data_IF_647591236429
#
_entry.id   IF_647591236429
#
_cell.length_a   1.000
_cell.length_b   1.000
_cell.length_c   1.000
_cell.angle_alpha   90.00
_cell.angle_beta   90.00
_cell.angle_gamma   90.00
#
_symmetry.space_group_name_H-M   'P 1'
#
loop_
_entity.id
_entity.type
_entity.pdbx_description
1 polymer ?
#
# COMPACT_ATOMS: atom_id res chain seq x y z
N UNK A 1 -35.51 10.02 10.21
CA UNK A 1 -34.82 9.14 9.11
C UNK A 1 -33.23 10.06 8.87
N UNK A 2 -32.28 9.39 10.18
CA UNK A 2 -31.09 9.78 9.81
C UNK A 2 -30.28 9.52 8.87
N UNK A 3 -29.81 10.39 7.72
CA UNK A 3 -28.83 10.07 7.01
C UNK A 3 -27.57 9.74 7.56
N UNK A 4 -27.06 8.48 7.92
CA UNK A 4 -25.63 8.58 8.30
C UNK A 4 -24.80 8.73 6.96
N UNK A 5 -24.13 9.73 7.36
CA UNK A 5 -22.78 10.17 6.20
C UNK A 5 -21.59 9.07 6.60
N UNK A 6 -21.96 7.75 6.04
CA UNK A 6 -20.30 7.11 5.98
C UNK A 6 -19.42 7.57 4.61
N UNK A 7 -18.99 8.93 4.91
CA UNK A 7 -17.61 9.34 4.56
C UNK A 7 -16.07 9.56 5.09
N UNK A 8 -15.32 8.32 4.93
CA UNK A 8 -14.09 8.35 4.64
C UNK A 8 -13.32 8.72 6.04
N UNK A 9 -13.62 8.10 6.96
CA UNK A 9 -12.95 8.01 8.10
C UNK A 9 -11.83 6.58 8.28
N UNK A 10 -10.86 6.08 7.54
CA UNK A 10 -10.39 4.98 7.37
C UNK A 10 -8.87 5.34 7.08
N UNK A 11 -8.39 6.69 7.57
CA UNK A 11 -6.52 6.81 7.26
C UNK A 11 -5.90 7.90 8.00
N UNK A 12 -6.55 8.10 9.34
CA UNK A 12 -5.45 8.79 10.25
C UNK A 12 -4.71 8.21 11.03
N UNK A 13 -3.45 8.56 11.27
CA UNK A 13 -2.79 8.38 11.82
C UNK A 13 -2.97 7.53 13.62
N UNK A 14 -3.94 8.44 13.94
CA UNK A 14 -4.51 8.23 15.25
C UNK A 14 -4.87 6.27 15.20
N UNK A 15 -6.11 6.12 13.93
CA UNK A 15 -6.50 5.13 13.83
C UNK A 15 -5.20 4.03 13.48
N UNK A 16 -4.13 4.07 13.01
CA UNK A 16 -3.30 2.95 12.95
C UNK A 16 -2.60 2.62 14.48
N UNK A 17 -2.77 3.63 15.65
CA UNK A 17 -2.69 3.08 16.89
C UNK A 17 -3.35 2.58 17.43
N UNK A 18 -4.98 2.16 17.10
CA UNK A 18 -6.03 1.63 17.51
C UNK A 18 -6.46 0.49 16.59
N UNK A 19 -6.12 0.61 14.86
CA UNK A 19 -6.23 -0.86 14.35
C UNK A 19 -4.91 -2.12 14.60
N UNK A 20 -4.04 -1.53 13.92
CA UNK A 20 -2.41 -2.48 14.72
C UNK A 20 -2.59 -3.30 15.37
N UNK A 21 -3.06 -3.12 16.73
CA UNK A 21 -3.12 -4.01 17.84
C UNK A 21 -3.93 -5.45 17.05
N UNK A 22 -5.52 -5.08 16.46
CA UNK A 22 -6.32 -5.73 16.35
C UNK A 22 -5.78 -6.92 15.18
N UNK A 23 -4.82 -5.83 14.30
CA UNK A 23 -4.29 -6.56 13.24
C UNK A 23 -3.09 -7.26 13.66
N UNK A 24 -2.42 -7.09 14.39
CA UNK A 24 -1.27 -8.62 14.99
C UNK A 24 -2.25 -9.57 15.89
N UNK A 25 -3.36 -9.53 16.57
CA UNK A 25 -4.08 -10.41 17.22
C UNK A 25 -4.70 -11.03 16.09
N UNK A 26 -5.21 -10.77 15.30
CA UNK A 26 -5.38 -11.41 13.83
C UNK A 26 -4.57 -12.03 12.79
N UNK A 27 -3.54 -11.68 13.02
CA UNK A 27 -2.22 -12.55 12.43
C UNK A 27 -1.94 -13.77 13.20
N UNK A 28 -1.33 -12.92 14.54
CA UNK A 28 -1.07 -14.66 15.13
C UNK A 28 -2.38 -15.41 15.43
N UNK A 29 -3.46 -15.34 15.88
CA UNK A 29 -4.38 -16.04 15.77
C UNK A 29 -4.31 -17.28 13.98
N UNK A 30 -4.44 -16.38 13.06
CA UNK A 30 -4.18 -16.73 11.91
C UNK A 30 -2.91 -18.10 11.87
N UNK A 31 -1.89 -17.13 12.06
CA UNK A 31 -0.91 -18.18 12.23
C UNK A 31 -0.01 -18.97 12.95
N UNK A 32 -0.92 -19.03 14.01
CA UNK A 32 -0.86 -20.76 15.15
C UNK A 32 -1.58 -21.73 14.82
N UNK A 33 -2.62 -21.40 13.60
CA UNK A 33 -3.35 -22.19 12.98
C UNK A 33 -2.50 -23.03 12.21
N UNK A 34 -1.46 -22.56 11.42
CA UNK A 34 -0.51 -23.36 10.41
C UNK A 34 0.41 -24.04 11.37
N UNK A 35 0.69 -25.40 10.86
CA UNK A 35 2.03 -25.82 11.49
C UNK A 35 3.68 -25.14 11.65
N UNK A 36 4.18 -25.54 12.18
CA UNK A 36 5.65 -24.36 12.54
C UNK A 36 5.93 -24.14 11.48
N UNK A 37 6.09 -25.02 10.97
CA UNK A 37 7.12 -25.04 9.39
C UNK A 37 6.32 -24.33 8.35
N UNK A 38 5.04 -23.64 8.59
CA UNK A 38 4.20 -22.34 6.79
C UNK A 38 4.08 -21.27 8.20
N UNK A 39 4.10 -21.11 9.24
CA UNK A 39 4.12 -19.66 10.15
C UNK A 39 5.41 -18.75 9.48
N UNK A 40 4.96 -17.55 9.49
CA UNK A 40 4.91 -16.41 8.99
C UNK A 40 5.67 -15.49 10.08
N UNK A 41 6.66 -14.84 9.52
CA UNK A 41 7.23 -13.84 10.92
C UNK A 41 6.42 -12.88 10.94
N UNK A 42 6.30 -11.56 12.39
CA UNK A 42 5.53 -10.78 12.58
C UNK A 42 5.53 -9.65 11.28
N UNK A 43 4.20 -8.96 10.63
CA UNK A 43 4.65 -8.03 9.40
C UNK A 43 5.09 -6.78 10.25
N UNK A 44 5.87 -6.30 9.85
CA UNK A 44 7.11 -5.23 10.31
C UNK A 44 6.40 -3.68 10.04
N UNK A 45 6.48 -2.63 10.14
CA UNK A 45 6.05 -1.49 10.23
C UNK A 45 7.13 -0.81 8.76
N UNK A 46 6.60 -0.37 7.88
CA UNK A 46 7.56 -0.29 6.59
C UNK A 46 8.70 1.04 7.01
N UNK A 47 9.64 1.20 6.25
CA UNK A 47 10.91 2.53 7.55
C UNK A 47 9.87 3.59 6.83
N UNK A 48 10.56 4.55 7.90
CA UNK A 48 10.27 6.38 7.65
C UNK A 48 11.48 6.85 7.21
N UNK A 49 11.59 7.03 6.26
CA UNK A 49 13.32 8.40 5.82
C UNK A 49 12.99 9.56 6.67
N UNK A 50 13.54 9.84 7.31
CA UNK A 50 14.18 11.05 8.24
C UNK A 50 15.50 11.66 7.56
N UNK A 51 14.91 12.95 6.93
CA UNK A 51 16.49 14.25 6.39
C UNK A 51 17.56 14.21 7.25
N UNK A 52 18.35 15.24 7.17
CA UNK A 52 19.70 15.30 7.50
C UNK A 52 18.85 15.91 9.30
N UNK A 53 17.82 17.01 9.57
CA UNK A 53 17.07 17.64 10.28
C UNK A 53 16.41 17.28 11.33
N UNK A 54 16.45 15.40 11.16
CA UNK A 54 15.25 15.02 11.65
C UNK A 54 13.33 14.53 11.57
N UNK A 55 13.62 15.70 10.47
CA UNK A 55 11.92 15.91 10.38
C UNK A 55 12.23 14.49 9.46
N UNK A 56 11.03 14.08 8.85
CA UNK A 56 10.19 13.05 7.84
C UNK A 56 10.35 13.69 6.48
N UNK A 57 11.21 12.77 6.20
CA UNK A 57 11.37 13.13 4.59
C UNK A 57 10.24 12.56 3.56
N UNK A 58 8.58 12.93 3.40
CA UNK A 58 7.66 12.42 2.93
C UNK A 58 7.81 11.99 1.14
N UNK A 59 8.60 12.79 1.17
CA UNK A 59 8.71 11.47 -0.94
C UNK A 59 9.65 11.00 -0.77
N UNK A 60 10.58 10.58 0.09
CA UNK A 60 11.48 9.21 0.31
C UNK A 60 11.16 8.22 1.41
N UNK A 61 10.26 8.79 1.73
CA UNK A 61 9.38 7.58 2.71
C UNK A 61 7.65 7.03 1.64
N UNK A 62 7.84 7.82 1.34
CA UNK A 62 6.29 7.10 0.29
C UNK A 62 7.29 6.35 -1.11
N UNK A 63 8.88 6.99 -1.59
CA UNK A 63 9.39 6.05 -2.52
C UNK A 63 9.66 4.85 -1.92
N UNK A 64 10.62 5.01 -0.84
CA UNK A 64 10.40 3.75 0.27
C UNK A 64 9.39 2.95 0.19
N UNK A 65 8.21 3.18 0.28
CA UNK A 65 7.03 2.29 0.78
C UNK A 65 6.14 1.90 -0.57
N UNK A 66 6.69 2.92 -1.84
CA UNK A 66 6.53 2.22 -3.12
C UNK A 66 7.16 0.68 -3.36
N UNK A 67 8.42 0.87 -3.50
CA UNK A 67 9.85 0.42 -3.80
C UNK A 67 9.58 -0.98 -2.60
N UNK A 68 9.13 -1.37 -1.15
CA UNK A 68 8.39 -1.93 -0.67
C UNK A 68 7.00 -2.87 -1.55
N UNK A 69 6.23 -2.25 -1.28
CA UNK A 69 5.18 -2.54 -1.70
C UNK A 69 5.29 -3.03 -3.17
N UNK A 70 6.53 -3.15 -3.64
CA UNK A 70 6.64 -3.48 -5.32
C UNK A 70 7.32 -5.28 -5.13
N UNK A 71 8.57 -5.32 -4.10
CA UNK A 71 8.91 -6.12 -4.15
C UNK A 71 8.27 -7.17 -3.53
N UNK A 72 7.16 -6.86 -2.68
CA UNK A 72 6.02 -7.50 -1.92
C UNK A 72 5.21 -8.88 -3.45
N UNK A 73 5.21 -7.55 -4.17
CA UNK A 73 4.42 -8.49 -5.56
C UNK A 73 5.48 -9.84 -6.57
N UNK A 74 4.77 -11.12 -6.70
CA UNK A 74 5.42 -11.82 -7.52
C UNK A 74 4.79 -11.91 -8.89
N UNK A 75 6.11 -12.50 -9.78
CA UNK A 75 5.74 -11.89 -11.05
C UNK A 75 5.25 -13.80 -11.65
N UNK A 76 4.20 -13.74 -12.23
CA UNK A 76 3.62 -14.78 -12.95
C UNK A 76 4.70 -15.01 -14.38
N UNK A 77 4.83 -16.64 -14.34
CA UNK A 77 5.92 -16.80 -15.37
C UNK A 77 5.70 -16.82 -16.68
N UNK A 78 4.71 -16.78 -16.78
CA UNK A 78 3.73 -17.31 -18.54
C UNK A 78 3.84 -15.83 -19.22
N UNK A 79 3.19 -14.93 -18.32
CA UNK A 79 2.36 -13.53 -18.53
C UNK A 79 3.56 -12.33 -18.22
N UNK A 80 4.05 -12.14 -17.07
CA UNK A 80 4.78 -11.09 -16.90
C UNK A 80 4.10 -10.17 -15.61
N UNK A 81 2.46 -10.81 -15.41
CA UNK A 81 2.40 -9.51 -14.24
C UNK A 81 2.25 -9.63 -13.15
N UNK A 82 2.69 -8.82 -12.10
CA UNK A 82 2.65 -8.90 -10.93
C UNK A 82 1.56 -8.84 -9.90
N UNK A 83 1.53 -10.35 -9.26
CA UNK A 83 0.44 -10.25 -8.30
C UNK A 83 0.85 -10.14 -6.67
N UNK A 84 -0.12 -10.48 -5.93
CA UNK A 84 0.49 -10.32 -4.07
C UNK A 84 0.12 -12.25 -4.54
N UNK A 85 1.41 -12.23 -3.16
CA UNK A 85 1.26 -14.11 -3.17
C UNK A 85 0.16 -14.96 -3.11
N UNK A 86 -0.92 -14.44 -2.37
CA UNK A 86 -2.25 -14.70 -2.53
C UNK A 86 -3.05 -15.34 -3.45
N UNK A 87 -2.98 -14.32 -4.24
CA UNK A 87 -3.68 -14.02 -6.03
C UNK A 87 -2.99 -14.36 -6.90
N UNK A 88 -2.07 -14.89 -7.07
CA UNK A 88 -1.10 -15.78 -8.15
C UNK A 88 -1.70 -16.73 -8.63
N UNK A 89 -1.71 -17.36 -7.29
CA UNK A 89 -2.44 -19.17 -7.38
C UNK A 89 -3.78 -18.96 -7.94
N UNK A 90 -4.49 -18.03 -7.74
CA UNK A 90 -5.57 -17.98 -8.88
C UNK A 90 -5.59 -17.48 -10.03
N UNK A 91 -4.81 -16.56 -10.34
CA UNK A 91 -4.49 -16.46 -11.88
C UNK A 91 -3.74 -17.46 -12.33
N UNK A 92 -2.39 -18.14 -12.28
CA UNK A 92 -1.94 -19.34 -12.63
C UNK A 92 -3.02 -20.22 -13.19
N UNK A 93 -4.47 -20.70 -12.41
CA UNK A 93 -5.33 -21.78 -13.25
C UNK A 93 -5.99 -21.25 -14.52
N UNK A 94 -5.64 -20.00 -14.67
CA UNK A 94 -6.31 -20.02 -15.66
C UNK A 94 -5.36 -18.99 -17.34
N UNK A 95 -3.85 -18.67 -16.49
CA UNK A 95 -3.27 -18.10 -16.95
C UNK A 95 -1.69 -19.20 -17.28
N UNK A 96 -1.06 -19.98 -18.52
CA UNK A 96 -0.95 -21.36 -18.63
C UNK A 96 0.08 -20.84 -19.49
N UNK A 97 1.11 -21.67 -20.12
CA UNK A 97 2.20 -21.56 -21.03
C UNK A 97 1.54 -21.47 -22.53
N UNK A 98 0.69 -22.13 -23.23
CA UNK A 98 -0.49 -22.35 -24.22
C UNK A 98 -1.34 -20.90 -24.24
N UNK A 99 -1.82 -20.46 -23.15
CA UNK A 99 -2.49 -19.54 -23.09
C UNK A 99 -2.12 -18.32 -21.89
N UNK A 100 -1.34 -17.35 -22.21
CA UNK A 100 -0.69 -16.85 -21.06
C UNK A 100 -1.54 -15.38 -21.50
N UNK A 101 -1.96 -14.78 -20.38
CA UNK A 101 -2.90 -13.88 -20.24
C UNK A 101 -2.07 -12.46 -20.98
N UNK A 102 -2.48 -11.37 -21.60
CA UNK A 102 -2.28 -10.53 -22.63
C UNK A 102 -1.21 -9.24 -21.26
N UNK A 103 0.24 -9.37 -21.07
CA UNK A 103 1.24 -8.87 -20.59
C UNK A 103 1.30 -7.79 -20.82
N UNK A 104 1.16 -6.84 -19.78
CA UNK A 104 1.07 -5.17 -20.16
C UNK A 104 2.86 -4.87 -20.36
N UNK A 105 3.62 -5.46 -20.77
CA UNK A 105 4.65 -5.12 -21.12
C UNK A 105 4.74 -4.75 -22.77
N UNK A 106 4.07 -5.39 -23.76
CA UNK A 106 3.83 -4.38 -24.70
C UNK A 106 3.23 -3.00 -24.71
N UNK A 107 4.55 -2.21 -24.78
CA UNK A 107 4.15 -0.47 -25.52
C UNK A 107 3.82 0.42 -24.54
N UNK A 108 3.85 0.67 -23.59
CA UNK A 108 3.48 1.81 -22.77
C UNK A 108 4.72 2.75 -21.86
N UNK A 109 5.06 3.75 -22.48
CA UNK A 109 6.12 4.76 -21.60
C UNK A 109 5.76 4.83 -20.53
N UNK A 110 6.06 4.98 -19.33
CA UNK A 110 6.05 5.25 -18.31
C UNK A 110 5.53 7.08 -17.93
N UNK A 111 4.15 7.30 -18.05
CA UNK A 111 3.98 8.67 -17.58
C UNK A 111 4.13 8.33 -16.45
N UNK A 112 4.95 9.70 -15.73
CA UNK A 112 5.16 9.71 -14.49
C UNK A 112 4.98 11.02 -14.47
N UNK A 113 3.71 11.64 -14.06
CA UNK A 113 3.19 12.63 -14.07
C UNK A 113 2.82 12.62 -12.50
N UNK A 114 4.04 13.34 -11.23
CA UNK A 114 4.13 13.56 -10.36
C UNK A 114 3.52 15.42 -10.58
N UNK A 115 2.47 15.22 -10.76
CA UNK A 115 1.80 16.38 -10.58
C UNK A 115 1.91 17.38 -9.15
N UNK A 116 3.59 17.91 -8.93
CA UNK A 116 3.53 19.26 -8.36
C UNK A 116 2.79 20.08 -8.44
N UNK A 117 2.13 20.62 -8.38
CA UNK A 117 1.64 22.21 -8.29
C UNK A 117 0.71 22.29 -6.93
N UNK A 118 1.71 22.99 -5.97
CA UNK A 118 1.79 23.37 -4.89
C UNK A 118 1.94 24.82 -4.99
N UNK A 119 1.14 25.60 -5.96
CA UNK A 119 1.95 27.23 -6.10
C UNK A 119 1.16 28.24 -4.54
N UNK A 120 2.56 28.70 -4.31
CA UNK A 120 2.14 28.96 -2.96
C UNK A 120 1.54 30.88 -3.25
N UNK A 121 1.37 31.16 -2.05
CA UNK A 121 0.62 32.46 -1.39
C UNK A 121 -0.69 32.71 -1.65
N UNK A 122 -1.64 32.60 -0.54
CA UNK A 122 -1.85 34.30 0.09
C UNK A 122 -2.07 34.26 1.35
N UNK A 123 -2.07 35.01 2.41
CA UNK A 123 -2.41 35.50 3.61
C UNK A 123 -3.91 35.94 3.62
N UNK A 124 -4.64 35.89 4.41
CA UNK A 124 -5.17 36.95 4.84
C UNK A 124 -6.50 36.52 5.85
N UNK A 125 -6.14 36.30 7.07
CA UNK A 125 -7.12 37.29 8.19
C UNK A 125 -8.29 37.46 7.95
N UNK A 126 -9.34 36.37 8.37
CA UNK A 126 -10.56 36.92 8.91
C UNK A 126 -11.49 35.46 9.73
N UNK A 127 -11.22 35.96 11.17
CA UNK A 127 -12.17 36.40 12.06
C UNK A 127 -13.53 36.08 11.51
N UNK A 128 -14.48 35.00 12.50
CA UNK A 128 -15.50 34.83 12.56
C UNK A 128 -16.18 35.16 13.61
N UNK A 129 -16.55 36.44 14.00
CA UNK A 129 -17.75 36.85 14.64
C UNK A 129 -19.07 36.45 14.13
N UNK A 130 -19.39 35.51 15.00
CA UNK A 130 -21.13 35.69 15.21
C UNK A 130 -21.45 34.46 15.52
#
# INVERSE_FOLDING_TARGET
MIRITFLTVFRTKAFAAIHEPKCLEKFHIENNKLPKSQRRSEPKRPPVVLDENGAIDVEATNEARWDNAQALLVQCEHCGRRFAEDRISVHQRSCTAENPAKSIYKGKKKSRSVSTKRNGQNETQKRWVN
#
